data_IF_417458559649
#
_entry.id   IF_417458559649
#
_cell.length_a   1.000
_cell.length_b   1.000
_cell.length_c   1.000
_cell.angle_alpha   90.00
_cell.angle_beta   90.00
_cell.angle_gamma   90.00
#
_symmetry.space_group_name_H-M   'P 1'
#
loop_
_entity.id
_entity.type
_entity.pdbx_description
1 polymer ?
#
# COMPACT_ATOMS: atom_id res chain seq x y z
N UNK A 1 3.61 29.28 20.20
CA UNK A 1 2.73 30.10 19.02
C UNK A 1 2.19 28.76 17.78
N UNK A 2 1.11 28.51 18.21
CA UNK A 2 1.01 27.77 17.52
C UNK A 2 0.17 28.33 15.90
N UNK A 3 1.02 28.25 15.29
CA UNK A 3 0.41 29.44 14.07
C UNK A 3 -0.70 28.13 13.14
N UNK A 4 -2.08 28.76 13.02
CA UNK A 4 -2.68 28.20 12.57
C UNK A 4 -2.61 27.61 11.70
N UNK A 5 -2.02 26.63 11.28
CA UNK A 5 -2.02 25.83 10.16
C UNK A 5 -3.68 25.34 9.63
N UNK A 6 -4.15 25.82 8.34
CA UNK A 6 -4.86 25.25 7.89
C UNK A 6 -5.30 24.68 7.67
N UNK A 7 -6.26 22.93 8.21
CA UNK A 7 -5.99 22.15 8.16
C UNK A 7 -6.20 21.09 6.53
N UNK A 8 -5.24 20.59 6.61
CA UNK A 8 -5.34 20.19 5.30
C UNK A 8 -6.39 19.01 5.13
N UNK A 9 -6.73 19.20 3.98
CA UNK A 9 -7.98 18.18 3.23
C UNK A 9 -7.97 16.74 3.24
N UNK A 10 -8.42 16.10 3.50
CA UNK A 10 -8.51 14.18 2.97
C UNK A 10 -9.37 13.61 2.58
N UNK A 11 -9.32 13.49 1.07
CA UNK A 11 -10.26 13.09 0.07
C UNK A 11 -10.07 11.44 -0.25
N UNK A 12 -10.84 10.16 -0.35
CA UNK A 12 -10.49 9.20 -0.41
C UNK A 12 -11.55 8.27 -1.44
N UNK A 13 -10.71 8.58 -2.90
CA UNK A 13 -11.91 7.77 -3.67
C UNK A 13 -11.74 6.36 -3.56
N UNK A 14 -12.76 5.89 -2.81
CA UNK A 14 -13.17 4.11 -1.84
C UNK A 14 -13.96 3.64 -3.31
N UNK A 15 -13.33 2.69 -4.33
CA UNK A 15 -14.06 2.44 -5.18
C UNK A 15 -12.96 1.07 -5.49
N UNK A 16 -14.17 -0.29 -5.90
CA UNK A 16 -13.69 -1.04 -6.78
C UNK A 16 -12.76 -0.95 -7.70
N UNK A 17 -11.99 -2.38 -7.51
CA UNK A 17 -10.68 -2.36 -8.72
C UNK A 17 -11.53 -2.11 -9.88
N UNK A 18 -10.99 -1.67 -11.35
CA UNK A 18 -11.62 -1.52 -12.79
C UNK A 18 -12.90 -0.40 -12.10
N UNK A 19 -12.95 0.78 -11.44
CA UNK A 19 -14.39 1.27 -11.29
C UNK A 19 -13.98 2.30 -11.73
N UNK A 20 -12.78 2.86 -12.39
CA UNK A 20 -12.12 4.37 -13.01
C UNK A 20 -11.82 4.84 -11.78
N UNK A 21 -11.36 5.05 -10.72
CA UNK A 21 -10.48 5.49 -9.68
C UNK A 21 -9.35 6.06 -10.05
N UNK A 22 -8.25 5.79 -10.85
CA UNK A 22 -7.30 6.88 -11.95
C UNK A 22 -8.16 7.60 -12.70
N UNK A 23 -9.16 7.55 -13.47
CA UNK A 23 -10.17 8.29 -14.31
C UNK A 23 -10.35 9.12 -13.27
N UNK A 24 -10.73 9.26 -12.43
CA UNK A 24 -11.79 10.34 -11.53
C UNK A 24 -10.30 11.14 -11.23
N UNK A 25 -9.45 10.93 -10.92
CA UNK A 25 -8.41 11.59 -10.54
C UNK A 25 -7.78 12.01 -11.61
N UNK A 26 -7.25 11.98 -12.65
CA UNK A 26 -7.12 12.08 -14.07
C UNK A 26 -7.60 13.61 -14.22
N UNK A 27 -9.24 13.11 -14.11
CA UNK A 27 -9.90 14.51 -14.51
C UNK A 27 -10.07 15.45 -13.31
N UNK A 28 -10.07 15.17 -12.20
CA UNK A 28 -10.14 16.04 -11.23
C UNK A 28 -8.87 16.97 -11.45
N UNK A 29 -7.91 16.38 -11.50
CA UNK A 29 -6.24 16.81 -11.97
C UNK A 29 -6.32 18.01 -13.53
N UNK A 30 -7.19 17.12 -14.11
CA UNK A 30 -7.38 17.67 -15.80
C UNK A 30 -7.97 19.20 -14.89
N UNK A 31 -8.88 18.97 -14.44
CA UNK A 31 -10.07 20.70 -14.33
C UNK A 31 -9.81 21.37 -13.55
N UNK A 32 -8.45 21.25 -12.48
CA UNK A 32 -7.56 21.85 -11.29
C UNK A 32 -7.34 23.45 -12.04
N UNK A 33 -7.13 24.24 -11.34
CA UNK A 33 -6.20 24.91 -11.74
C UNK A 33 -5.23 25.20 -12.52
N UNK A 34 -4.32 25.92 -13.52
CA UNK A 34 -3.26 25.51 -14.33
C UNK A 34 -1.82 25.79 -13.28
N UNK A 35 -2.21 26.35 -12.28
CA UNK A 35 -0.97 26.56 -11.16
C UNK A 35 -1.19 25.66 -9.59
N UNK A 36 -1.88 24.98 -10.25
CA UNK A 36 -2.21 24.08 -8.73
C UNK A 36 -0.78 22.62 -9.30
N UNK A 37 -0.16 22.58 -8.17
CA UNK A 37 0.99 21.23 -8.18
C UNK A 37 0.35 20.18 -7.76
N UNK A 38 1.22 19.31 -8.28
CA UNK A 38 0.44 17.81 -7.77
C UNK A 38 1.72 16.95 -7.72
N UNK A 39 1.76 16.24 -6.75
CA UNK A 39 2.86 14.96 -6.18
C UNK A 39 1.80 13.67 -6.46
N UNK A 40 2.02 13.01 -7.38
CA UNK A 40 1.18 11.94 -7.74
C UNK A 40 2.31 10.86 -7.54
N UNK A 41 2.14 9.78 -6.35
CA UNK A 41 2.67 8.56 -5.62
C UNK A 41 1.72 7.49 -5.98
N UNK A 42 2.68 6.42 -7.03
CA UNK A 42 1.70 4.98 -6.91
C UNK A 42 3.09 4.40 -6.83
N UNK A 43 2.29 2.55 -6.69
CA UNK A 43 3.49 1.33 -6.26
C UNK A 43 4.55 0.93 -7.07
N UNK A 44 4.42 1.47 -8.54
CA UNK A 44 5.10 0.54 -9.68
C UNK A 44 5.52 2.06 -10.59
N UNK A 45 6.78 1.71 -11.09
CA UNK A 45 7.11 2.89 -11.92
C UNK A 45 6.34 2.89 -12.75
N UNK A 46 6.13 2.16 -14.22
CA UNK A 46 5.36 1.57 -14.66
C UNK A 46 4.28 2.59 -14.92
N UNK A 47 3.43 2.57 -13.49
CA UNK A 47 2.36 3.20 -13.38
C UNK A 47 2.44 4.43 -13.51
N UNK A 48 3.91 5.21 -12.74
CA UNK A 48 4.23 6.65 -13.02
C UNK A 48 4.42 7.15 -14.46
N UNK A 49 4.87 6.34 -15.04
CA UNK A 49 5.03 6.41 -16.74
C UNK A 49 3.39 6.60 -17.49
N UNK A 50 2.26 5.87 -17.11
CA UNK A 50 1.13 5.40 -17.73
C UNK A 50 0.22 6.50 -17.41
N UNK A 51 0.47 7.46 -16.25
CA UNK A 51 -0.31 8.61 -15.64
C UNK A 51 0.48 9.80 -16.14
N UNK A 52 2.12 9.76 -16.06
CA UNK A 52 2.59 10.91 -16.74
C UNK A 52 2.25 10.92 -18.47
N UNK A 53 2.38 10.01 -18.67
CA UNK A 53 2.63 9.98 -20.08
C UNK A 53 3.55 9.74 -20.92
N UNK A 54 4.84 9.25 -20.10
CA UNK A 54 6.01 9.47 -20.44
C UNK A 54 6.63 8.38 -21.44
N UNK A 55 7.07 8.25 -22.13
CA UNK A 55 8.19 7.45 -22.86
C UNK A 55 9.52 6.56 -21.94
N UNK A 56 9.76 5.77 -22.41
CA UNK A 56 11.45 4.88 -21.87
C UNK A 56 11.51 4.29 -22.62
N UNK A 57 12.75 3.71 -22.83
CA UNK A 57 13.58 2.94 -23.42
C UNK A 57 12.86 1.08 -22.74
N UNK A 58 12.08 0.39 -23.69
CA UNK A 58 12.30 -1.23 -22.89
C UNK A 58 13.46 -1.70 -22.63
N UNK A 59 14.57 -1.69 -22.73
CA UNK A 59 15.66 -1.91 -22.78
C UNK A 59 16.54 -1.62 -21.69
N UNK A 60 15.79 -0.47 -21.12
CA UNK A 60 16.24 0.15 -19.90
C UNK A 60 15.89 -0.43 -18.60
N UNK A 61 16.50 -1.09 -17.82
CA UNK A 61 15.65 -1.77 -16.68
C UNK A 61 15.82 -0.66 -15.80
N UNK A 62 16.08 0.35 -15.25
CA UNK A 62 15.63 1.54 -14.83
C UNK A 62 14.70 2.73 -15.45
N UNK A 63 14.02 1.92 -16.86
CA UNK A 63 13.11 2.77 -17.35
C UNK A 63 13.03 4.38 -17.24
N UNK A 64 14.05 4.76 -17.72
CA UNK A 64 14.04 6.45 -17.34
C UNK A 64 13.33 6.92 -18.58
N UNK A 65 13.13 8.28 -18.20
CA UNK A 65 11.82 8.80 -19.37
C UNK A 65 12.82 9.86 -20.31
N UNK A 66 12.52 8.99 -21.63
CA UNK A 66 12.86 9.71 -22.96
C UNK A 66 12.80 11.28 -22.76
N UNK A 67 14.46 11.99 -23.13
CA UNK A 67 13.94 13.48 -22.91
C UNK A 67 13.64 13.94 -24.36
N UNK A 68 13.38 14.46 -24.82
CA UNK A 68 12.65 15.56 -25.94
C UNK A 68 13.90 16.62 -25.84
N UNK A 69 13.78 17.48 -24.89
CA UNK A 69 14.58 18.46 -24.83
C UNK A 69 15.29 18.79 -23.47
N UNK A 70 15.83 19.72 -23.20
CA UNK A 70 16.52 20.17 -22.35
C UNK A 70 16.80 21.76 -22.15
N UNK A 71 16.17 22.93 -21.25
CA UNK A 71 17.16 23.99 -21.27
C UNK A 71 17.16 24.27 -19.65
N UNK A 72 18.04 25.51 -19.74
CA UNK A 72 18.94 25.82 -18.20
C UNK A 72 17.85 25.47 -17.21
N UNK A 73 16.48 25.70 -17.22
CA UNK A 73 15.98 25.42 -16.38
C UNK A 73 14.51 23.98 -15.99
N UNK A 74 14.69 23.73 -17.21
CA UNK A 74 13.64 22.19 -17.41
C UNK A 74 14.16 21.27 -18.19
N UNK A 75 13.77 20.10 -18.03
CA UNK A 75 13.79 18.07 -18.40
C UNK A 75 12.38 18.39 -19.03
N UNK A 76 12.61 18.33 -20.77
CA UNK A 76 10.98 18.37 -21.12
C UNK A 76 10.99 16.61 -21.88
N UNK A 77 10.43 16.11 -21.19
CA UNK A 77 10.29 14.51 -21.83
C UNK A 77 9.38 14.63 -23.06
N UNK A 78 9.45 13.31 -23.16
CA UNK A 78 8.74 12.36 -24.94
C UNK A 78 7.25 11.98 -24.48
N UNK A 79 6.37 12.70 -24.42
CA UNK A 79 5.59 12.32 -23.89
C UNK A 79 3.85 11.80 -25.25
N UNK A 80 3.69 10.85 -24.80
CA UNK A 80 2.68 9.92 -25.72
C UNK A 80 0.98 11.26 -25.37
N UNK A 81 0.24 10.67 -26.18
CA UNK A 81 -0.85 11.56 -26.37
C UNK A 81 -1.69 11.09 -24.93
N UNK A 82 -1.78 11.61 -23.91
CA UNK A 82 -2.14 11.21 -22.70
C UNK A 82 -2.85 12.28 -22.05
N UNK A 83 -4.09 11.87 -21.26
CA UNK A 83 -4.94 13.17 -20.54
C UNK A 83 -4.01 14.41 -19.68
N UNK A 84 -3.05 13.73 -19.09
CA UNK A 84 -2.26 14.78 -18.21
C UNK A 84 -1.10 15.31 -19.27
N UNK A 85 -1.09 14.87 -20.68
CA UNK A 85 -0.14 15.58 -21.13
C UNK A 85 0.13 16.79 -20.73
N UNK A 86 -0.98 18.01 -20.81
CA UNK A 86 -0.20 19.08 -20.80
C UNK A 86 -0.06 19.67 -19.34
N UNK A 87 0.14 18.84 -18.08
CA UNK A 87 0.45 19.31 -16.78
C UNK A 87 1.91 18.78 -16.81
N UNK A 88 2.26 18.18 -17.61
CA UNK A 88 4.07 17.74 -17.91
C UNK A 88 4.04 17.53 -16.60
N UNK A 89 4.10 16.77 -16.09
CA UNK A 89 4.43 15.51 -14.66
C UNK A 89 5.88 14.97 -15.22
N UNK A 90 6.70 15.08 -14.24
CA UNK A 90 8.50 15.10 -14.12
C UNK A 90 8.11 14.08 -13.13
N UNK A 91 9.53 12.86 -13.36
CA UNK A 91 9.78 11.67 -13.19
C UNK A 91 11.10 12.21 -11.78
N UNK A 92 11.24 12.41 -10.79
CA UNK A 92 12.88 12.28 -10.06
C UNK A 92 13.63 11.31 -10.72
N UNK A 93 15.03 11.68 -11.63
CA UNK A 93 15.20 10.64 -12.54
C UNK A 93 17.19 11.38 -11.72
N UNK A 94 17.86 10.77 -12.41
CA UNK A 94 19.44 10.09 -12.17
C UNK A 94 20.39 10.89 -13.03
N UNK A 95 20.21 11.43 -13.62
CA UNK A 95 21.52 12.48 -14.60
C UNK A 95 22.16 13.03 -13.69
N UNK A 96 23.29 12.60 -13.00
CA UNK A 96 24.18 13.37 -12.11
C UNK A 96 23.84 13.40 -10.59
N UNK A 97 23.08 12.93 -10.07
CA UNK A 97 22.63 13.04 -8.42
C UNK A 97 22.04 11.92 -8.04
N UNK A 98 21.40 12.21 -6.61
CA UNK A 98 20.60 10.84 -6.04
C UNK A 98 19.27 10.63 -6.49
N UNK A 99 18.05 10.14 -6.72
CA UNK A 99 16.59 10.65 -6.34
C UNK A 99 16.42 11.49 -6.03
N UNK A 100 16.42 11.84 -4.55
CA UNK A 100 15.92 12.39 -3.44
C UNK A 100 16.53 13.79 -3.51
N UNK A 101 17.71 14.01 -4.30
CA UNK A 101 18.19 14.96 -4.92
C UNK A 101 17.25 15.82 -6.18
N UNK A 102 17.13 14.84 -7.00
CA UNK A 102 16.04 15.13 -8.27
C UNK A 102 14.78 15.56 -7.52
N UNK A 103 13.84 14.90 -6.56
CA UNK A 103 12.79 15.20 -6.15
C UNK A 103 12.86 16.38 -5.79
N UNK A 104 13.87 16.76 -4.54
CA UNK A 104 14.16 18.32 -4.26
C UNK A 104 14.03 19.24 -4.99
N UNK A 105 14.79 19.17 -6.19
CA UNK A 105 14.74 19.92 -7.18
C UNK A 105 13.47 20.12 -7.61
N UNK A 106 12.86 19.13 -8.22
CA UNK A 106 11.43 18.99 -8.54
C UNK A 106 10.42 20.04 -7.77
N UNK A 107 10.49 20.01 -6.68
CA UNK A 107 9.50 20.35 -5.71
C UNK A 107 9.75 21.80 -5.48
N UNK A 108 11.03 21.92 -5.21
CA UNK A 108 11.66 23.29 -4.94
C UNK A 108 11.81 24.26 -6.41
N UNK A 109 11.31 23.46 -7.24
CA UNK A 109 11.19 24.41 -8.83
C UNK A 109 9.50 24.29 -9.36
N UNK A 110 8.47 23.64 -8.75
CA UNK A 110 6.88 23.50 -8.42
C UNK A 110 6.83 23.13 -9.40
N UNK A 111 7.54 21.48 -10.06
CA UNK A 111 7.17 20.63 -10.93
C UNK A 111 5.70 20.26 -10.89
N UNK A 112 4.89 19.44 -11.63
CA UNK A 112 3.91 18.63 -11.31
C UNK A 112 5.03 17.10 -11.45
N UNK A 113 4.76 16.10 -10.15
CA UNK A 113 5.78 15.38 -9.92
C UNK A 113 4.89 14.10 -9.96
N UNK A 114 5.28 13.12 -10.47
CA UNK A 114 4.82 11.39 -10.41
C UNK A 114 6.03 10.40 -9.65
N UNK A 115 5.67 9.53 -8.77
CA UNK A 115 7.02 8.88 -7.83
C UNK A 115 6.34 7.85 -7.77
N UNK A 116 7.15 7.00 -7.04
CA UNK A 116 7.01 5.89 -6.42
C UNK A 116 6.20 6.02 -4.86
N UNK A 117 5.71 5.28 -4.22
CA UNK A 117 5.71 4.86 -2.97
C UNK A 117 6.61 5.43 -1.79
N UNK A 118 7.97 3.86 -2.79
CA UNK A 118 9.37 4.26 -2.06
C UNK A 118 10.08 5.99 -1.82
N UNK A 119 10.18 6.36 -3.16
CA UNK A 119 10.42 7.80 -2.66
C UNK A 119 10.04 8.86 -2.14
N UNK A 120 8.79 8.53 -2.30
CA UNK A 120 7.73 9.23 -1.46
C UNK A 120 8.19 9.26 -0.09
N UNK A 121 8.68 8.14 0.59
CA UNK A 121 9.07 8.21 2.48
C UNK A 121 10.41 8.87 2.70
N UNK A 122 11.15 9.45 1.40
CA UNK A 122 12.49 10.43 1.50
C UNK A 122 12.08 11.38 1.61
N UNK A 123 11.03 11.67 2.14
CA UNK A 123 10.88 13.41 1.85
C UNK A 123 11.39 13.72 3.37
N UNK A 124 12.06 15.23 3.06
CA UNK A 124 12.64 15.46 4.06
C UNK A 124 11.85 17.05 4.61
N UNK A 125 12.33 17.27 5.85
CA UNK A 125 11.43 18.31 6.80
C UNK A 125 11.21 19.89 5.85
N UNK A 126 12.77 20.42 4.86
CA UNK A 126 12.53 21.06 3.70
C UNK A 126 12.24 20.92 2.92
N UNK A 127 11.81 19.35 1.92
CA UNK A 127 11.13 19.29 0.91
C UNK A 127 9.36 19.43 1.71
N UNK A 128 8.91 18.84 2.60
CA UNK A 128 7.70 18.93 2.92
C UNK A 128 7.60 20.54 3.31
N UNK A 129 8.28 21.08 3.61
CA UNK A 129 8.11 22.58 3.63
C UNK A 129 7.33 23.19 2.83
N UNK A 130 8.64 23.35 1.47
CA UNK A 130 8.33 23.55 -0.09
C UNK A 130 6.67 22.95 -0.66
N UNK A 131 6.56 21.35 -0.04
CA UNK A 131 5.31 20.88 -0.91
C UNK A 131 4.00 21.93 -0.17
N UNK A 132 3.77 22.42 0.66
CA UNK A 132 2.97 23.51 1.07
C UNK A 132 1.33 23.48 0.07
N UNK A 133 1.70 23.96 -0.86
CA UNK A 133 0.42 24.46 -2.13
C UNK A 133 0.60 23.12 -3.18
N UNK A 134 1.09 21.38 -2.50
CA UNK A 134 0.94 20.79 -3.17
C UNK A 134 -0.45 20.19 -3.02
N UNK A 135 -0.88 19.56 -4.24
CA UNK A 135 -1.86 18.31 -3.71
C UNK A 135 -1.51 17.03 -3.43
N UNK A 136 -1.22 16.23 -2.81
CA UNK A 136 -0.54 14.80 -2.74
C UNK A 136 -1.92 13.76 -3.16
N UNK A 137 -1.43 12.90 -3.93
CA UNK A 137 -2.01 12.04 -4.74
C UNK A 137 -1.75 10.40 -4.23
N UNK A 138 -1.85 10.08 -3.81
CA UNK A 138 -1.66 8.34 -3.38
C UNK A 138 -3.03 7.30 -4.20
N UNK A 139 -2.23 6.45 -5.07
CA UNK A 139 -2.46 5.39 -5.56
C UNK A 139 -2.56 4.78 -4.77
N UNK A 140 -3.01 3.20 -4.38
CA UNK A 140 -3.70 2.45 -3.43
C UNK A 140 -3.85 2.97 -1.51
N UNK A 141 -2.98 2.82 -0.61
CA UNK A 141 -2.52 2.93 0.22
C UNK A 141 -0.52 2.98 0.33
N UNK A 142 -0.30 4.02 1.12
CA UNK A 142 1.29 3.80 1.51
C UNK A 142 1.43 2.81 2.86
N UNK A 143 2.37 2.28 3.15
CA UNK A 143 2.89 1.68 3.97
C UNK A 143 3.25 3.12 5.35
N UNK A 144 2.25 2.94 6.84
CA UNK A 144 2.34 3.54 7.64
C UNK A 144 2.72 3.11 8.85
N UNK A 145 2.86 1.88 8.80
CA UNK A 145 3.30 1.23 10.21
C UNK A 145 4.52 0.15 9.68
N UNK A 146 5.86 -0.26 10.40
CA UNK A 146 6.49 -1.03 10.23
C UNK A 146 7.19 -1.91 11.61
N UNK A 147 7.71 -2.91 11.16
CA UNK A 147 8.27 -3.61 12.22
C UNK A 147 9.99 -2.99 12.03
N UNK A 148 10.45 -1.91 13.36
CA UNK A 148 11.53 -1.45 12.97
C UNK A 148 12.68 -2.27 14.43
N UNK A 149 13.42 -3.17 13.07
CA UNK A 149 14.05 -4.29 13.74
C UNK A 149 15.63 -3.71 13.59
N UNK A 150 15.96 -2.67 13.55
CA UNK A 150 17.71 -2.08 13.53
C UNK A 150 18.24 -2.07 15.42
N UNK A 151 17.46 -2.45 16.33
CA UNK A 151 17.37 -2.86 17.64
C UNK A 151 16.96 -4.13 18.28
N UNK A 152 17.88 -4.88 19.29
CA UNK A 152 17.59 -5.91 19.74
C UNK A 152 16.89 -5.55 20.69
N UNK A 153 16.14 -6.27 21.58
CA UNK A 153 15.75 -6.17 22.90
C UNK A 153 16.36 -5.74 24.04
N UNK A 154 17.32 -6.52 23.65
CA UNK A 154 18.75 -6.18 24.63
C UNK A 154 19.48 -4.84 24.65
N UNK A 155 19.59 -4.27 23.50
CA UNK A 155 20.02 -3.33 23.29
C UNK A 155 19.10 -2.13 23.77
N UNK A 156 18.06 -2.09 23.54
CA UNK A 156 16.68 -1.09 24.17
C UNK A 156 16.74 -1.35 25.31
N UNK A 157 16.83 -2.36 26.14
CA UNK A 157 17.05 -2.55 27.52
C UNK A 157 17.92 -1.73 27.86
N UNK A 158 19.13 -1.77 27.46
CA UNK A 158 20.76 -1.02 27.77
C UNK A 158 20.31 0.66 27.87
N UNK A 159 19.43 0.92 26.39
CA UNK A 159 19.13 2.07 26.63
C UNK A 159 18.25 2.93 27.59
N UNK A 160 17.29 1.92 27.96
CA UNK A 160 16.56 2.53 28.46
C UNK A 160 17.26 2.43 30.34
N UNK A 161 17.87 1.63 30.69
CA UNK A 161 18.97 1.72 31.90
C UNK A 161 19.68 2.72 31.86
N UNK A 162 20.42 3.04 30.79
CA UNK A 162 21.13 4.26 30.22
C UNK A 162 20.20 5.80 30.59
N UNK A 163 18.91 5.72 30.70
CA UNK A 163 17.87 6.50 30.44
C UNK A 163 18.07 7.54 28.96
N UNK A 164 19.05 6.97 27.99
CA UNK A 164 18.99 7.46 26.59
C UNK A 164 17.61 7.51 25.89
N UNK A 165 16.50 6.89 26.62
CA UNK A 165 15.22 7.06 25.64
C UNK A 165 14.20 6.62 27.06
N UNK A 166 12.87 6.99 27.19
CA UNK A 166 12.13 7.00 27.69
C UNK A 166 10.69 6.53 26.69
N UNK A 167 9.32 6.44 27.22
CA UNK A 167 8.06 6.44 27.11
C UNK A 167 7.36 7.72 26.94
N UNK A 168 7.08 7.95 26.30
CA UNK A 168 6.04 9.24 26.54
C UNK A 168 4.22 9.11 26.99
N UNK A 169 4.08 10.53 27.50
CA UNK A 169 3.01 10.28 27.95
C UNK A 169 1.71 9.60 27.47
N UNK A 170 2.00 9.76 26.51
CA UNK A 170 1.12 8.32 25.89
C UNK A 170 1.52 6.92 25.99
N UNK A 171 2.07 6.49 26.45
CA UNK A 171 2.73 4.93 26.99
C UNK A 171 3.07 4.38 25.49
N UNK A 172 2.98 4.55 24.60
CA UNK A 172 3.67 3.87 23.60
C UNK A 172 4.86 4.52 22.91
N UNK A 173 4.95 6.07 22.45
CA UNK A 173 5.86 6.74 21.89
C UNK A 173 7.37 6.66 22.45
N UNK A 174 8.11 6.50 21.76
CA UNK A 174 9.64 6.46 22.59
C UNK A 174 10.07 8.01 22.40
N UNK A 175 10.87 8.26 23.47
CA UNK A 175 11.45 10.13 23.16
C UNK A 175 13.36 9.69 23.47
N UNK A 176 13.60 10.32 22.75
CA UNK A 176 15.07 10.39 23.08
C UNK A 176 15.31 11.43 24.20
N UNK A 177 16.64 10.87 24.95
CA UNK A 177 16.58 12.02 26.25
C UNK A 177 18.43 12.63 25.89
N UNK A 178 18.05 13.30 25.05
CA UNK A 178 19.61 13.51 24.80
C UNK A 178 20.73 14.95 25.90
N UNK A 179 19.93 15.11 26.43
CA UNK A 179 20.50 15.71 28.18
C UNK A 179 21.02 14.17 28.73
N UNK A 180 20.76 13.00 28.42
CA UNK A 180 21.30 11.79 29.04
C UNK A 180 22.53 10.80 28.47
N UNK A 181 22.34 11.52 27.19
CA UNK A 181 23.44 11.20 26.10
C UNK A 181 24.71 10.98 26.28
N UNK A 182 25.70 9.76 26.42
CA UNK A 182 27.30 10.00 27.02
C UNK A 182 27.09 10.28 28.56
N UNK A 183 28.40 11.24 28.80
CA UNK A 183 28.76 10.74 29.76
C UNK A 183 28.08 12.34 30.68
N UNK A 184 28.15 13.03 29.96
CA UNK A 184 27.33 14.62 30.25
C UNK A 184 25.98 14.96 29.29
N UNK A 185 25.40 14.08 28.61
CA UNK A 185 24.66 14.70 27.41
C UNK A 185 25.11 15.08 26.49
N UNK A 186 24.72 15.27 25.36
CA UNK A 186 24.97 15.48 24.25
C UNK A 186 24.31 15.02 22.75
N UNK A 187 24.49 15.65 21.51
CA UNK A 187 23.93 15.51 20.80
C UNK A 187 24.70 13.98 19.79
N UNK A 188 23.64 13.28 20.28
CA UNK A 188 23.96 12.13 18.51
C UNK A 188 24.72 12.23 17.59
N UNK A 189 24.41 13.05 16.95
CA UNK A 189 25.07 13.45 15.74
C UNK A 189 26.67 12.73 15.58
N UNK A 190 26.76 12.17 14.11
CA UNK A 190 27.67 11.33 13.75
C UNK A 190 28.17 9.97 14.59
N UNK A 191 27.00 9.96 15.62
CA UNK A 191 27.14 8.45 16.21
C UNK A 191 26.16 7.51 15.28
N UNK A 192 25.93 6.38 15.84
CA UNK A 192 25.31 5.10 15.49
C UNK A 192 23.54 5.43 16.20
N UNK A 193 23.56 6.44 17.00
CA UNK A 193 22.41 6.26 17.49
C UNK A 193 21.14 7.75 16.84
N UNK A 194 22.15 8.21 16.24
CA UNK A 194 21.57 9.73 15.61
C UNK A 194 20.38 9.50 14.53
N UNK A 195 20.49 8.21 13.81
CA UNK A 195 18.76 7.86 13.68
C UNK A 195 17.93 7.48 13.85
N UNK A 196 18.24 7.01 15.22
CA UNK A 196 17.06 6.60 16.80
C UNK A 196 16.65 7.79 17.25
N UNK A 197 17.60 8.82 17.19
CA UNK A 197 16.99 10.35 18.46
C UNK A 197 16.52 11.13 17.31
N UNK A 198 16.81 11.18 16.08
CA UNK A 198 15.92 11.58 15.13
C UNK A 198 14.76 11.15 14.69
N UNK A 199 14.46 9.70 14.90
CA UNK A 199 13.12 9.09 14.60
C UNK A 199 12.02 9.19 15.86
N UNK A 200 12.93 8.98 17.00
CA UNK A 200 12.23 9.59 18.54
C UNK A 200 11.86 11.14 18.92
N UNK A 201 12.75 11.93 18.11
CA UNK A 201 12.05 13.57 17.89
C UNK A 201 11.17 13.68 17.02
N UNK A 202 10.79 12.87 16.35
CA UNK A 202 9.45 12.92 15.27
C UNK A 202 8.76 12.33 15.47
N UNK A 203 8.92 11.58 16.74
CA UNK A 203 7.54 10.52 17.63
C UNK A 203 7.08 9.39 16.49
N UNK A 204 8.27 8.78 15.77
CA UNK A 204 7.78 7.62 14.74
C UNK A 204 8.05 6.47 15.17
N UNK A 205 8.80 6.52 17.12
CA UNK A 205 8.95 4.50 16.98
C UNK A 205 8.08 4.39 18.13
N UNK A 206 7.12 3.41 17.51
CA UNK A 206 6.14 3.08 19.14
C UNK A 206 6.96 1.65 19.37
N UNK A 207 6.83 2.13 20.89
CA UNK A 207 7.37 0.66 22.05
C UNK A 207 6.44 0.01 21.84
N UNK A 208 6.29 -1.46 21.32
CA UNK A 208 5.37 -2.64 21.37
C UNK A 208 5.90 -3.73 22.45
N UNK A 209 4.83 -3.77 23.14
CA UNK A 209 5.00 -5.55 24.17
C UNK A 209 6.53 -5.32 25.02
N UNK A 210 6.81 -4.09 25.35
CA UNK A 210 8.18 -4.21 25.90
C UNK A 210 9.43 -4.93 25.49
N UNK A 211 9.30 -4.91 23.80
CA UNK A 211 10.21 -5.80 23.24
C UNK A 211 10.65 -5.27 21.97
N UNK A 212 10.06 -4.42 21.70
CA UNK A 212 9.96 -4.29 20.25
C UNK A 212 9.23 -3.25 19.63
N UNK A 213 10.43 -2.28 18.60
CA UNK A 213 9.78 -0.93 17.83
C UNK A 213 8.78 -1.07 16.85
N UNK A 214 7.84 -0.78 16.77
CA UNK A 214 6.86 -0.20 15.21
C UNK A 214 7.61 1.41 15.03
N UNK A 215 7.69 1.12 13.64
CA UNK A 215 8.01 3.10 13.03
C UNK A 215 6.46 3.00 12.29
N UNK A 216 6.34 4.21 13.05
CA UNK A 216 5.24 4.93 12.45
C UNK A 216 5.41 6.47 11.49
N UNK A 217 4.77 6.29 10.46
CA UNK A 217 5.04 7.13 9.24
C UNK A 217 4.52 8.74 10.26
N UNK A 218 5.08 9.74 10.01
CA UNK A 218 5.05 11.13 10.94
C UNK A 218 3.74 11.49 10.08
N UNK A 219 2.59 11.97 10.62
CA UNK A 219 1.42 12.42 10.29
C UNK A 219 1.88 13.71 9.55
N UNK A 220 3.06 14.57 9.98
CA UNK A 220 3.05 15.72 8.97
C UNK A 220 3.72 15.69 7.97
N UNK A 221 4.40 14.55 7.51
CA UNK A 221 4.50 14.34 6.15
C UNK A 221 3.35 13.86 5.12
N UNK A 222 2.14 13.74 5.49
CA UNK A 222 0.77 13.75 4.60
C UNK A 222 0.35 15.36 5.24
N UNK A 223 -0.18 15.83 6.36
CA UNK A 223 -0.27 17.22 6.92
C UNK A 223 0.36 18.23 6.41
N UNK A 224 1.30 18.05 5.86
CA UNK A 224 2.27 19.54 4.79
C UNK A 224 1.80 19.33 3.41
N UNK A 225 1.13 19.09 3.09
CA UNK A 225 0.15 19.33 1.57
C UNK A 225 -0.67 20.34 1.82
N UNK A 226 -1.23 20.67 0.90
CA UNK A 226 -2.79 21.30 0.96
C UNK A 226 -4.02 20.33 0.91
N UNK A 227 -3.84 19.06 0.12
CA UNK A 227 -4.75 18.17 -0.19
C UNK A 227 -4.19 16.97 -0.42
N UNK A 228 -4.66 15.87 -0.02
CA UNK A 228 -4.04 14.54 0.05
C UNK A 228 -5.29 13.80 -0.30
N UNK A 229 -5.42 12.90 -1.91
CA UNK A 229 -6.38 12.10 -2.10
C UNK A 229 -6.37 10.78 -2.51
N UNK A 230 -6.45 9.91 -1.49
CA UNK A 230 -6.31 8.41 -1.56
C UNK A 230 -7.23 7.79 -2.42
N UNK A 231 -6.67 6.98 -3.71
CA UNK A 231 -7.22 6.25 -4.08
C UNK A 231 -6.87 5.16 -4.18
N UNK A 232 -8.14 3.94 -3.17
CA UNK A 232 -8.18 2.48 -2.56
C UNK A 232 -9.41 1.87 -3.12
N UNK A 233 -9.82 0.46 -2.52
CA UNK A 233 -10.19 0.06 -1.77
C UNK A 233 -10.46 -0.38 -0.37
N UNK A 234 -11.93 -0.70 0.14
CA UNK A 234 -12.17 -0.71 1.08
C UNK A 234 -11.56 0.07 2.27
N UNK A 235 -11.36 1.13 2.19
CA UNK A 235 -10.30 1.85 2.57
C UNK A 235 -10.67 1.79 4.74
N UNK A 236 -11.81 2.04 4.84
CA UNK A 236 -11.74 1.87 6.65
C UNK A 236 -12.01 0.72 7.43
N UNK A 237 -11.25 -0.44 6.49
CA UNK A 237 -10.38 -1.59 6.88
C UNK A 237 -8.71 -1.52 7.15
N UNK A 238 -8.60 -0.28 6.51
CA UNK A 238 -7.33 -0.27 6.26
C UNK A 238 -6.37 0.20 6.88
N UNK A 239 -4.76 0.03 7.58
CA UNK A 239 -3.81 0.23 8.12
C UNK A 239 -3.93 1.76 8.35
N UNK A 240 -4.31 2.05 7.34
CA UNK A 240 -3.71 4.04 6.93
C UNK A 240 -5.03 4.46 7.45
N UNK A 241 -6.71 4.19 7.56
CA UNK A 241 -7.85 4.82 7.92
C UNK A 241 -7.26 4.66 9.73
N UNK A 242 -7.40 3.28 10.39
CA UNK A 242 -6.91 3.39 11.81
C UNK A 242 -5.83 4.52 11.90
N UNK A 243 -4.72 4.75 11.19
CA UNK A 243 -3.47 5.43 11.33
C UNK A 243 -4.29 7.13 11.71
N UNK A 244 -4.81 7.35 10.35
CA UNK A 244 -5.20 8.59 9.88
C UNK A 244 -6.12 8.89 11.14
N UNK A 245 -7.11 7.90 11.88
CA UNK A 245 -7.99 8.11 12.74
C UNK A 245 -7.88 8.63 13.92
N UNK A 246 -6.29 7.70 14.35
CA UNK A 246 -5.55 7.88 15.49
C UNK A 246 -4.90 9.65 15.49
N UNK A 247 -5.34 10.19 14.44
CA UNK A 247 -4.71 11.53 14.31
C UNK A 247 -5.62 12.49 14.59
N UNK A 248 -6.99 12.01 14.59
CA UNK A 248 -8.20 12.48 14.41
C UNK A 248 -8.50 13.57 12.99
N UNK A 249 -7.96 12.95 12.06
CA UNK A 249 -8.34 13.39 10.30
C UNK A 249 -9.35 13.15 9.91
N UNK A 250 -10.04 13.56 9.74
CA UNK A 250 -11.41 13.18 9.43
C UNK A 250 -11.42 13.58 7.41
N UNK A 251 -11.40 12.40 6.89
CA UNK A 251 -11.33 11.70 5.50
C UNK A 251 -12.93 12.22 4.30
N UNK A 252 -13.30 12.70 3.84
CA UNK A 252 -14.56 13.25 2.92
C UNK A 252 -14.22 11.81 2.22
N UNK A 253 -15.06 11.03 1.86
CA UNK A 253 -15.11 9.58 1.72
C UNK A 253 -16.02 10.02 -0.22
N UNK A 254 -15.46 9.37 -0.88
CA UNK A 254 -15.92 9.24 -2.24
C UNK A 254 -16.16 8.30 -2.77
N UNK A 255 -17.26 7.33 -3.01
CA UNK A 255 -17.54 6.24 -3.52
C UNK A 255 -18.68 6.22 -4.68
N UNK A 256 -18.02 5.23 -5.50
CA UNK A 256 -18.42 5.31 -6.96
C UNK A 256 -18.37 3.42 -7.83
N UNK A 257 -18.56 3.16 -7.95
CA UNK A 257 -18.52 2.13 -9.46
C UNK A 257 -19.62 1.35 -8.94
N UNK A 258 -19.16 -0.45 -9.25
CA UNK A 258 -20.04 -1.70 -9.44
C UNK A 258 -19.99 -2.09 -8.02
N UNK A 259 -21.11 -2.70 -7.37
CA UNK A 259 -21.02 -3.67 -6.25
C UNK A 259 -20.51 -4.54 -6.73
N UNK A 260 -19.83 -5.54 -5.73
CA UNK A 260 -19.57 -7.50 -5.64
C UNK A 260 -20.13 -7.69 -6.23
N UNK A 261 -21.91 -7.59 -5.63
CA UNK A 261 -23.10 -8.93 -6.43
C UNK A 261 -22.68 -8.93 -7.82
N UNK A 262 -22.86 -7.22 -8.49
CA UNK A 262 -23.05 -7.49 -10.10
C UNK A 262 -21.94 -8.15 -11.07
N UNK A 263 -20.57 -8.22 -10.03
CA UNK A 263 -19.87 -9.07 -11.00
C UNK A 263 -19.72 -10.57 -9.87
N UNK A 264 -20.48 -11.06 -9.42
CA UNK A 264 -20.38 -12.11 -8.76
C UNK A 264 -20.35 -13.25 -9.10
N UNK A 265 -21.12 -12.90 -10.34
CA UNK A 265 -21.34 -14.06 -11.89
C UNK A 265 -20.35 -14.58 -12.02
N UNK A 266 -19.43 -13.47 -12.32
CA UNK A 266 -17.83 -14.03 -13.13
C UNK A 266 -16.41 -14.41 -12.23
N UNK A 267 -17.07 -14.98 -10.91
CA UNK A 267 -16.68 -15.99 -10.20
C UNK A 267 -17.02 -16.98 -10.03
N UNK A 268 -16.63 -17.99 -10.61
CA UNK A 268 -16.49 -19.24 -9.88
C UNK A 268 -15.44 -19.97 -8.87
N UNK A 269 -16.41 -19.96 -7.85
CA UNK A 269 -15.63 -20.45 -6.56
C UNK A 269 -15.45 -21.60 -6.02
N UNK A 270 -14.50 -22.26 -6.03
CA UNK A 270 -14.73 -23.76 -6.41
C UNK A 270 -15.05 -24.33 -4.45
N UNK A 271 -15.95 -25.19 -4.51
CA UNK A 271 -16.61 -25.82 -3.14
C UNK A 271 -15.98 -27.10 -3.01
N UNK A 272 -15.29 -27.46 -3.52
CA UNK A 272 -14.55 -29.06 -3.79
C UNK A 272 -14.37 -29.20 -1.68
N UNK A 273 -14.61 -30.08 -1.47
CA UNK A 273 -14.71 -30.48 -0.03
C UNK A 273 -12.91 -31.20 0.04
N UNK A 274 -12.72 -32.01 -0.58
CA UNK A 274 -11.45 -32.89 -0.57
C UNK A 274 -10.11 -31.61 -0.58
N UNK A 275 -10.35 -31.03 -1.56
CA UNK A 275 -8.94 -30.12 -1.41
C UNK A 275 -9.11 -28.65 -0.87
N UNK A 276 -10.18 -28.99 -0.41
CA UNK A 276 -10.96 -26.96 1.06
C UNK A 276 -10.29 -28.06 2.09
N UNK A 277 -10.58 -29.20 2.24
CA UNK A 277 -10.12 -30.27 3.75
C UNK A 277 -8.96 -29.00 4.51
N UNK A 278 -8.22 -28.74 4.08
CA UNK A 278 -6.54 -28.15 4.60
C UNK A 278 -7.03 -26.94 4.77
N UNK A 279 -8.03 -26.52 5.05
CA UNK A 279 -8.23 -25.17 5.19
C UNK A 279 -9.36 -25.01 6.28
N UNK A 280 -10.17 -26.02 6.73
CA UNK A 280 -11.01 -26.18 7.46
C UNK A 280 -10.83 -25.23 8.50
N UNK A 281 -10.01 -25.72 9.20
CA UNK A 281 -9.31 -24.61 10.64
C UNK A 281 -9.83 -22.94 10.63
N UNK A 282 -9.95 -21.96 11.24
CA UNK A 282 -9.96 -20.84 11.21
C UNK A 282 -8.65 -20.26 10.70
N UNK A 283 -7.72 -21.10 11.67
CA UNK A 283 -6.20 -20.69 11.34
C UNK A 283 -5.57 -21.71 10.04
N UNK A 284 -5.83 -22.03 9.80
CA UNK A 284 -5.57 -23.19 9.12
C UNK A 284 -4.47 -22.17 7.81
N UNK A 285 -3.59 -22.47 7.12
CA UNK A 285 -3.08 -21.53 6.09
C UNK A 285 -2.08 -20.48 6.36
N UNK A 286 -2.26 -20.07 7.39
CA UNK A 286 -1.60 -19.01 8.11
C UNK A 286 -0.40 -18.84 7.92
N UNK A 287 0.93 -18.00 8.31
CA UNK A 287 1.88 -17.45 7.89
C UNK A 287 2.37 -18.49 8.99
N UNK A 288 1.92 -18.69 10.20
CA UNK A 288 2.80 -19.44 11.63
C UNK A 288 2.62 -21.03 11.13
N UNK A 289 1.26 -20.97 10.60
CA UNK A 289 1.46 -22.52 9.97
C UNK A 289 2.34 -23.16 8.99
N UNK A 290 2.67 -22.27 7.75
CA UNK A 290 3.65 -22.13 7.01
C UNK A 290 4.85 -22.32 7.93
N UNK A 291 5.38 -21.67 8.91
CA UNK A 291 6.28 -21.85 9.15
C UNK A 291 6.79 -23.19 10.39
N UNK A 292 5.34 -23.53 10.99
CA UNK A 292 5.74 -24.47 11.86
C UNK A 292 5.17 -26.21 11.67
N UNK A 293 4.37 -26.08 10.48
CA UNK A 293 4.07 -27.12 9.52
C UNK A 293 4.65 -27.38 7.98
N UNK A 294 5.77 -26.62 7.69
CA UNK A 294 6.23 -26.55 6.23
C UNK A 294 5.69 -27.53 4.71
N UNK A 295 6.59 -28.77 5.70
CA UNK A 295 6.55 -29.96 4.76
C UNK A 295 5.34 -30.06 4.40
N UNK A 296 4.45 -30.27 5.38
CA UNK A 296 3.05 -30.89 5.28
C UNK A 296 2.09 -30.12 4.55
N UNK A 297 1.91 -29.08 4.96
CA UNK A 297 1.43 -28.23 4.44
C UNK A 297 1.31 -28.22 2.99
N UNK A 298 2.95 -27.43 2.33
CA UNK A 298 3.60 -27.57 1.57
C UNK A 298 2.96 -29.24 0.13
N UNK A 299 2.98 -29.97 0.88
CA UNK A 299 3.20 -31.49 0.18
C UNK A 299 1.79 -31.35 -0.46
N UNK A 300 0.49 -31.06 1.12
CA UNK A 300 -0.78 -31.16 0.63
C UNK A 300 -1.59 -29.77 -0.37
N UNK A 301 -0.88 -28.88 -0.15
CA UNK A 301 -0.96 -27.59 -1.37
C UNK A 301 -0.98 -28.05 -2.59
N UNK A 302 0.17 -28.64 -2.68
CA UNK A 302 1.08 -29.17 -4.29
C UNK A 302 0.66 -30.19 -4.76
N UNK A 303 -0.36 -31.16 -4.10
CA UNK A 303 -0.74 -31.85 -4.38
C UNK A 303 -2.90 -31.30 -4.92
N UNK A 304 -3.13 -30.80 -3.86
CA UNK A 304 -4.51 -30.26 -4.42
C UNK A 304 -4.30 -28.83 -5.52
N UNK A 305 -3.56 -27.98 -5.46
CA UNK A 305 -3.03 -26.91 -6.40
C UNK A 305 -3.18 -28.18 -7.78
N UNK A 306 -2.38 -28.89 -7.91
CA UNK A 306 -2.59 -29.71 -8.83
C UNK A 306 -3.87 -30.11 -9.55
N UNK A 307 -4.50 -30.91 -8.34
CA UNK A 307 -6.06 -31.36 -9.01
C UNK A 307 -6.66 -30.29 -9.45
N UNK A 308 -7.21 -28.89 -8.67
CA UNK A 308 -7.62 -28.04 -8.94
C UNK A 308 -7.21 -27.73 -10.57
N UNK A 309 -6.00 -27.46 -10.62
CA UNK A 309 -5.33 -26.50 -12.16
C UNK A 309 -5.41 -27.54 -13.37
N UNK A 310 -5.99 -29.06 -12.92
CA UNK A 310 -5.55 -30.16 -14.15
C UNK A 310 -7.00 -30.87 -14.19
N UNK A 311 -7.55 -31.15 -13.61
CA UNK A 311 -8.90 -32.01 -13.43
C UNK A 311 -9.80 -31.49 -13.00
N UNK A 312 -10.01 -30.13 -11.94
CA UNK A 312 -10.96 -29.29 -12.21
C UNK A 312 -11.03 -28.32 -12.98
N UNK A 313 -10.46 -27.58 -13.46
CA UNK A 313 -10.18 -26.40 -14.92
C UNK A 313 -9.30 -26.75 -16.17
N UNK A 314 -8.26 -27.93 -15.86
CA UNK A 314 -8.01 -28.14 -17.16
C UNK A 314 -7.39 -27.44 -17.47
N UNK A 315 -6.58 -26.43 -17.06
CA UNK A 315 -6.11 -25.13 -16.63
C UNK A 315 -4.48 -25.52 -17.79
N UNK A 316 -4.57 -24.77 -18.61
CA UNK A 316 -3.08 -24.48 -19.35
C UNK A 316 -1.53 -23.38 -18.80
N UNK A 317 -0.58 -23.21 -18.73
CA UNK A 317 0.75 -22.70 -17.95
C UNK A 317 0.03 -21.32 -18.28
N UNK A 318 -0.47 -20.55 -19.44
CA UNK A 318 -0.73 -19.10 -19.32
C UNK A 318 -2.12 -19.26 -19.15
N UNK A 319 -3.07 -19.25 -18.37
CA UNK A 319 -4.20 -19.61 -18.64
C UNK A 319 -4.47 -19.72 -16.76
N UNK A 320 -3.54 -19.47 -15.98
CA UNK A 320 -3.41 -19.79 -14.66
C UNK A 320 -2.91 -18.58 -13.81
N UNK A 321 -3.05 -18.43 -12.56
CA UNK A 321 -2.39 -17.82 -11.71
C UNK A 321 -2.58 -18.39 -10.35
N UNK A 322 -1.65 -18.23 -9.07
CA UNK A 322 -1.56 -18.67 -7.61
C UNK A 322 -0.95 -17.76 -6.94
N UNK A 323 -0.85 -17.77 -5.56
CA UNK A 323 0.06 -16.94 -4.43
C UNK A 323 -0.16 -18.31 -3.23
N UNK A 324 0.51 -18.05 -2.43
CA UNK A 324 1.26 -18.14 -1.00
C UNK A 324 2.07 -17.29 -0.12
N UNK A 325 2.15 -17.58 0.69
CA UNK A 325 3.29 -17.25 1.45
C UNK A 325 4.47 -17.77 0.98
N UNK A 326 5.92 -16.72 0.41
CA UNK A 326 7.00 -16.60 -0.36
C UNK A 326 7.92 -17.76 0.24
N UNK A 327 7.93 -18.38 1.75
CA UNK A 327 8.68 -19.44 2.27
C UNK A 327 8.11 -20.77 1.44
N UNK A 328 6.87 -20.81 1.06
CA UNK A 328 5.90 -22.05 0.50
C UNK A 328 5.83 -21.97 -0.70
N UNK A 329 6.41 -21.04 -1.08
CA UNK A 329 5.84 -20.82 -3.09
C UNK A 329 6.84 -22.14 -3.74
N UNK A 330 8.36 -22.25 -3.42
CA UNK A 330 8.67 -22.71 -4.49
C UNK A 330 9.00 -25.10 -3.83
N UNK A 331 8.16 -25.34 -3.11
CA UNK A 331 8.15 -26.47 -2.07
C UNK A 331 6.34 -26.44 -2.53
N UNK A 332 5.47 -25.69 -2.82
CA UNK A 332 4.06 -25.91 -3.94
C UNK A 332 4.42 -25.86 -5.08
N UNK A 333 4.54 -25.27 -5.72
CA UNK A 333 5.11 -24.98 -6.97
C UNK A 333 5.84 -26.38 -7.77
N UNK A 334 6.38 -26.87 -6.88
CA UNK A 334 7.48 -28.19 -7.71
C UNK A 334 8.07 -27.48 -9.16
N UNK A 335 8.07 -28.09 -9.70
CA UNK A 335 8.59 -27.78 -11.55
C UNK A 335 7.78 -27.26 -12.36
N UNK A 336 6.46 -27.19 -12.03
CA UNK A 336 5.58 -27.12 -12.85
C UNK A 336 4.66 -26.08 -13.13
N UNK A 337 5.09 -25.14 -11.55
CA UNK A 337 4.13 -24.13 -11.45
C UNK A 337 4.60 -22.99 -10.94
N UNK A 338 6.16 -22.91 -10.67
CA UNK A 338 7.11 -21.86 -10.46
C UNK A 338 6.70 -20.59 -11.40
N UNK A 339 6.33 -20.28 -12.78
CA UNK A 339 6.16 -18.91 -13.38
C UNK A 339 4.90 -18.30 -12.96
N UNK A 340 4.00 -19.34 -12.68
CA UNK A 340 2.54 -19.12 -12.27
C UNK A 340 2.35 -18.22 -11.09
N UNK A 341 3.68 -18.17 -10.11
CA UNK A 341 3.53 -17.70 -8.64
C UNK A 341 3.58 -16.19 -8.86
N UNK A 342 2.74 -15.09 -8.22
CA UNK A 342 2.37 -14.10 -7.93
C UNK A 342 2.65 -13.94 -6.41
N UNK A 343 3.50 -13.39 -6.02
CA UNK A 343 3.35 -12.92 -4.63
C UNK A 343 2.02 -11.95 -3.95
N UNK A 344 1.55 -12.32 -3.03
CA UNK A 344 0.11 -11.72 -2.72
C UNK A 344 -0.27 -10.29 -2.43
N UNK A 345 1.27 -9.54 -1.81
CA UNK A 345 1.08 -7.95 -2.25
C UNK A 345 1.80 -7.75 -2.99
N UNK A 346 1.76 -8.13 -4.42
CA UNK A 346 1.75 -7.71 -5.63
C UNK A 346 1.32 -6.28 -6.10
N UNK A 347 1.67 -4.62 -6.22
CA UNK A 347 0.60 -4.19 -5.90
C UNK A 347 0.81 -3.79 -8.15
N UNK A 348 -0.37 -3.18 -8.33
CA UNK A 348 -0.26 -2.04 -9.77
C UNK A 348 0.39 -3.24 -10.86
N UNK A 349 0.23 -4.65 -10.92
CA UNK A 349 0.76 -5.13 -12.76
C UNK A 349 -0.69 -5.72 -13.42
N UNK A 350 -0.28 -5.31 -14.44
CA UNK A 350 -1.79 -6.30 -15.82
C UNK A 350 -0.69 -7.33 -16.25
N UNK A 351 -0.15 -7.45 -15.80
CA UNK A 351 0.62 -8.50 -16.69
C UNK A 351 -0.30 -10.16 -16.61
N UNK A 352 -1.17 -10.08 -16.08
CA UNK A 352 -2.27 -11.63 -15.48
C UNK A 352 -3.35 -11.62 -15.94
N UNK A 353 -3.64 -10.63 -16.84
CA UNK A 353 -5.18 -9.65 -17.65
C UNK A 353 -5.65 -11.04 -18.45
N UNK A 354 -5.57 -12.06 -18.38
CA UNK A 354 -5.50 -13.31 -19.38
C UNK A 354 -5.67 -14.55 -19.00
N UNK A 355 -5.12 -14.60 -17.67
CA UNK A 355 -5.27 -15.70 -16.32
C UNK A 355 -6.68 -16.28 -15.98
N UNK A 356 -7.49 -16.89 -15.95
CA UNK A 356 -8.61 -17.49 -15.78
C UNK A 356 -8.64 -18.31 -14.88
N UNK A 357 -7.81 -19.04 -14.80
CA UNK A 357 -7.97 -20.28 -13.55
C UNK A 357 -6.95 -19.28 -11.99
N UNK A 358 -7.76 -19.16 -11.16
CA UNK A 358 -7.12 -18.52 -9.91
C UNK A 358 -6.59 -18.99 -8.88
N UNK A 359 -5.76 -19.40 -7.98
CA UNK A 359 -5.64 -20.07 -6.26
C UNK A 359 -4.67 -19.13 -5.58
N UNK A 360 -5.51 -19.16 -4.87
CA UNK A 360 -4.96 -17.96 -3.37
C UNK A 360 -5.25 -19.01 -2.44
N UNK A 361 -3.72 -19.89 -1.70
CA UNK A 361 -3.83 -20.65 -0.95
C UNK A 361 -3.13 -20.12 0.39
N UNK A 362 -3.55 -19.00 0.98
CA UNK A 362 -3.28 -18.60 2.32
C UNK A 362 -4.41 -17.91 2.87
N UNK A 363 -3.91 -18.04 3.84
CA UNK A 363 -4.98 -17.43 5.37
C UNK A 363 -4.10 -15.97 5.62
N UNK A 364 -4.77 -14.70 5.20
CA UNK A 364 -4.08 -13.64 5.34
C UNK A 364 -4.08 -13.03 6.89
N UNK A 365 -2.79 -12.25 7.69
CA UNK A 365 -3.10 -12.05 9.17
C UNK A 365 -2.58 -10.76 8.69
N UNK A 366 -2.87 -9.42 9.15
CA UNK A 366 -1.87 -8.53 9.50
C UNK A 366 -0.92 -8.94 10.39
N UNK A 367 0.29 -8.10 10.44
CA UNK A 367 1.24 -8.25 10.91
C UNK A 367 0.91 -7.54 12.67
N UNK A 368 0.98 -8.87 13.63
CA UNK A 368 0.60 -8.72 15.19
C UNK A 368 1.02 -7.57 15.43
N UNK A 369 1.92 -6.94 15.46
CA UNK A 369 3.10 -6.05 16.03
C UNK A 369 2.24 -4.58 15.96
N UNK A 370 2.15 -4.38 14.03
CA UNK A 370 1.59 -2.82 13.63
C UNK A 370 -0.16 -3.24 14.01
N UNK A 371 -0.99 -4.26 14.27
CA UNK A 371 -2.11 -4.31 14.76
C UNK A 371 -2.41 -3.94 16.10
N UNK A 372 -1.25 -4.74 17.36
CA UNK A 372 -0.44 -4.09 18.60
C UNK A 372 -0.44 -2.22 18.24
N UNK A 373 0.03 -2.22 17.93
CA UNK A 373 0.49 -0.67 17.64
C UNK A 373 -0.28 0.73 17.56
N UNK A 374 -1.35 -0.13 16.12
CA UNK A 374 -2.67 0.38 16.40
C UNK A 374 -3.96 0.54 17.34
N UNK A 375 -3.81 -0.53 17.70
CA UNK A 375 -4.78 -0.99 19.19
C UNK A 375 -4.06 -0.05 20.24
N UNK A 376 -3.12 0.13 20.62
CA UNK A 376 -2.44 1.28 21.92
C UNK A 376 -3.02 2.39 21.35
N UNK A 377 -3.19 3.04 20.18
CA UNK A 377 -3.65 4.15 20.15
C UNK A 377 -4.55 4.46 20.15
N UNK A 378 -5.81 3.57 20.14
CA UNK A 378 -7.39 2.88 20.25
C UNK A 378 -7.46 3.21 18.90
N UNK A 379 -7.34 2.93 17.80
CA UNK A 379 -7.54 2.45 16.83
C UNK A 379 -7.19 1.16 15.92
N UNK A 380 -7.89 -0.06 16.76
CA UNK A 380 -6.85 -1.39 16.25
C UNK A 380 -7.70 -1.32 14.57
N UNK A 381 -6.71 -2.15 13.84
CA UNK A 381 -7.11 -2.43 12.50
C UNK A 381 -7.84 -3.60 12.38
N UNK A 382 -9.25 -3.29 11.38
CA UNK A 382 -10.28 -4.49 10.73
C UNK A 382 -9.44 -5.50 10.00
N UNK A 383 -8.39 -6.62 11.13
CA UNK A 383 -7.78 -7.83 10.11
C UNK A 383 -8.79 -8.03 8.88
N UNK A 384 -10.06 -8.28 9.23
CA UNK A 384 -10.74 -9.43 8.17
C UNK A 384 -11.01 -8.59 6.73
N UNK A 385 -11.01 -7.10 7.52
CA UNK A 385 -11.30 -6.81 5.83
C UNK A 385 -9.96 -6.21 5.37
N UNK A 386 -8.96 -5.80 6.24
CA UNK A 386 -7.34 -5.99 5.79
C UNK A 386 -7.41 -7.33 4.76
N UNK A 387 -7.23 -7.95 5.23
CA UNK A 387 -7.32 -9.71 4.72
C UNK A 387 -8.29 -9.82 3.48
N UNK A 388 -9.53 -9.65 3.29
CA UNK A 388 -10.49 -9.30 2.23
C UNK A 388 -9.75 -8.40 0.92
N UNK A 389 -9.48 -7.17 1.40
CA UNK A 389 -9.11 -6.00 0.21
C UNK A 389 -7.70 -6.05 -0.21
N UNK A 390 -6.55 -7.29 0.18
CA UNK A 390 -5.52 -7.87 -0.54
C UNK A 390 -6.14 -9.14 -1.26
N UNK A 391 -7.07 -10.00 -0.52
CA UNK A 391 -7.46 -11.21 -1.46
C UNK A 391 -8.02 -10.78 -3.16
N UNK A 392 -8.74 -9.56 -2.53
CA UNK A 392 -9.81 -9.67 -3.89
C UNK A 392 -9.04 -8.58 -4.87
N UNK A 393 -8.20 -7.41 -4.55
CA UNK A 393 -7.04 -6.70 -5.26
C UNK A 393 -6.21 -7.65 -6.04
N UNK A 394 -5.92 -8.83 -5.42
CA UNK A 394 -4.84 -9.90 -5.78
C UNK A 394 -5.47 -10.91 -7.19
N UNK A 395 -6.54 -11.07 -6.43
CA UNK A 395 -8.27 -11.95 -7.74
C UNK A 395 -8.10 -11.05 -8.75
N UNK A 396 -8.14 -9.77 -8.59
CA UNK A 396 -7.81 -8.43 -9.62
C UNK A 396 -7.32 -8.82 -10.71
N UNK A 397 -5.84 -9.25 -10.81
CA UNK A 397 -5.01 -9.34 -11.49
C UNK A 397 -5.12 -10.18 -12.58
N UNK A 398 -6.35 -10.74 -12.13
CA UNK A 398 -6.77 -12.07 -13.66
C UNK A 398 -7.57 -11.38 -14.70
N UNK A 399 -8.26 -12.32 -15.14
CA UNK A 399 -9.13 -12.14 -16.37
C UNK A 399 -10.49 -11.49 -16.24
N UNK A 400 -10.73 -11.35 -14.90
CA UNK A 400 -12.18 -10.72 -14.33
C UNK A 400 -11.61 -9.21 -14.32
N UNK A 401 -10.63 -8.53 -14.48
CA UNK A 401 -10.22 -7.27 -15.08
C UNK A 401 -10.69 -6.95 -16.07
N UNK A 402 -10.80 -7.67 -17.04
CA UNK A 402 -11.81 -7.60 -18.72
C UNK A 402 -12.94 -8.15 -18.34
N UNK A 403 -13.76 -8.51 -17.60
CA UNK A 403 -14.73 -8.86 -16.79
C UNK A 403 -15.14 -10.67 -17.85
N UNK A 404 -13.95 -11.07 -18.01
CA UNK A 404 -14.27 -12.51 -18.66
C UNK A 404 -14.29 -13.25 -17.06
N UNK A 405 -15.00 -14.49 -16.86
CA UNK A 405 -15.18 -15.23 -15.94
C UNK A 405 -13.76 -16.01 -15.70
N UNK A 406 -13.78 -16.83 -14.43
CA UNK A 406 -12.46 -16.95 -13.65
C UNK A 406 -13.20 -18.08 -12.84
N UNK A 407 -11.96 -19.48 -12.41
CA UNK A 407 -12.13 -20.37 -11.45
C UNK A 407 -11.24 -19.63 -10.61
N UNK A 408 -11.83 -19.65 -9.32
CA UNK A 408 -11.28 -19.38 -8.03
C UNK A 408 -10.92 -20.27 -7.15
N UNK A 409 -9.65 -20.99 -6.91
CA UNK A 409 -9.82 -21.76 -5.27
C UNK A 409 -8.91 -20.95 -4.22
N UNK A 410 -10.36 -21.24 -3.19
CA UNK A 410 -9.52 -20.65 -1.49
C UNK A 410 -9.61 -21.69 -0.65
N UNK A 411 -8.81 -22.48 -0.30
CA UNK A 411 -9.04 -23.64 0.59
C UNK A 411 -9.01 -22.68 1.88
N UNK A 412 -8.71 -22.07 2.11
CA UNK A 412 -8.68 -20.82 3.73
C UNK A 412 -10.48 -20.90 3.57
N UNK A 413 -10.85 -21.87 5.27
CA UNK A 413 -12.38 -21.66 5.48
C UNK A 413 -12.91 -20.00 5.62
N UNK A 414 -11.50 -19.61 6.47
CA UNK A 414 -11.71 -18.10 6.85
C UNK A 414 -11.90 -17.00 5.59
N UNK A 415 -10.56 -17.20 4.48
CA UNK A 415 -10.38 -16.24 3.87
C UNK A 415 -12.28 -16.88 2.50
N UNK A 416 -12.34 -17.99 2.55
CA UNK A 416 -13.42 -18.14 1.70
C UNK A 416 -14.60 -17.60 1.93
N UNK A 417 -14.91 -17.89 2.95
CA UNK A 417 -16.04 -17.26 3.96
C UNK A 417 -15.95 -15.83 3.47
N UNK A 418 -14.52 -14.76 3.98
CA UNK A 418 -14.60 -13.76 3.72
C UNK A 418 -15.49 -13.09 2.30
N UNK A 419 -14.58 -13.86 1.15
CA UNK A 419 -14.94 -13.95 -0.34
C UNK A 419 -16.01 -13.72 -0.30
N UNK A 420 -16.99 -14.73 -0.39
CA UNK A 420 -18.67 -15.34 0.06
C UNK A 420 -19.42 -13.94 0.51
N UNK A 421 -19.11 -13.41 1.13
CA UNK A 421 -19.78 -12.52 1.91
C UNK A 421 -19.29 -11.12 1.56
N UNK A 422 -18.04 -11.02 0.56
CA UNK A 422 -18.10 -9.64 -0.02
C UNK A 422 -18.64 -9.83 -1.29
N UNK A 423 -19.29 -10.87 -2.40
CA UNK A 423 -20.03 -10.82 -3.44
C UNK A 423 -21.71 -11.28 -2.80
N UNK A 424 -21.38 -10.70 -1.93
CA UNK A 424 -23.09 -10.73 -1.35
C UNK A 424 -23.08 -9.28 -0.32
N UNK A 425 -22.31 -8.32 -1.01
CA UNK A 425 -22.39 -6.88 -0.78
C UNK A 425 -21.91 -6.75 1.33
N UNK A 426 -22.10 -7.51 1.99
CA UNK A 426 -21.96 -7.11 3.58
C UNK A 426 -21.18 -6.84 3.76
N UNK A 427 -20.09 -6.12 3.01
CA UNK A 427 -19.01 -5.43 3.56
C UNK A 427 -18.79 -3.73 3.08
N UNK A 428 -20.40 -3.68 1.96
CA UNK A 428 -20.42 -2.18 1.40
C UNK A 428 -21.21 -1.65 2.28
N UNK A 429 -20.78 -0.33 2.99
CA UNK A 429 -21.74 0.60 3.78
C UNK A 429 -22.61 0.86 2.99
N UNK A 430 -23.71 1.05 3.22
CA UNK A 430 -24.67 1.44 2.59
C UNK A 430 -24.55 2.97 2.22
N UNK A 431 -24.51 3.30 0.96
CA UNK A 431 -23.73 4.58 -0.30
C UNK A 431 -25.06 5.85 0.75
N UNK A 432 -25.12 6.64 1.43
CA UNK A 432 -26.29 7.60 1.59
C UNK A 432 -26.33 8.01 0.01
N UNK A 433 -27.41 7.78 -0.24
CA UNK A 433 -28.06 8.38 -1.99
C UNK A 433 -27.42 9.86 -2.32
N UNK A 434 -26.65 10.04 -2.93
CA UNK A 434 -26.35 11.05 -4.21
C UNK A 434 -26.85 12.23 -4.05
N UNK A 435 -28.07 12.30 -3.79
CA UNK A 435 -29.54 13.09 -4.00
C UNK A 435 -29.40 14.18 -3.12
N UNK A 436 -28.59 14.01 -1.97
CA UNK A 436 -28.53 15.44 -0.94
C UNK A 436 -27.57 16.55 -1.32
N UNK A 437 -26.64 16.44 -2.06
CA UNK A 437 -25.75 17.38 -2.49
C UNK A 437 -25.74 18.75 -3.66
N UNK A 438 -27.37 18.45 -3.89
CA UNK A 438 -27.76 19.78 -4.64
C UNK A 438 -28.91 20.71 -4.26
N UNK A 439 -29.06 20.58 -3.07
CA UNK A 439 -30.27 21.10 -2.45
C UNK A 439 -29.89 22.34 -1.33
N UNK A 440 -28.44 22.64 -0.90
CA UNK A 440 -28.12 23.19 -0.12
C UNK A 440 -27.00 25.18 -0.65
N UNK A 441 -28.09 24.71 -1.64
CA UNK A 441 -27.13 26.11 -2.51
C UNK A 441 -28.20 26.86 -3.20
N UNK A 442 -29.44 26.76 -2.53
CA UNK A 442 -30.29 28.47 -2.71
C UNK A 442 -30.29 29.13 -1.42
#
# INVERSE_FOLDING_TARGET
MQDSKSQTGFKVFDAMMGSGKTTAIIESIRNADHAQNFLYITPLLDECHRISGTKYDPEDSFKRPLIATHDDTSVHYQYEDSPLKNRRFKHPSYKGGNKAESLQYLIKNRENIVSTHQLFMNLSPSMLNEAKDYILIIDETIQVYDVYSEYTSTELEALFRLGWIKIDDDNVTLRFQRGNFGDNGGDPTGTKYETLATMCDLGQLLYVDQKLIVWELSIDTLTAFKEVWIATYMFDGSQMSAYLSSYGVKCEMIRFGTKPSEIAHLINLSDDKFINSIGEKTTALSSSQYKSNKKAVCDQLSKNLDNFFRNKCKSKKNDRIWTSFKEGCTAIAGTRYRDEWLAFNTKATNDYKDRKNVAYLLNLYPNPMVVKASAMKGFPVKEDIFALSEMVQWIWRSAIREGHQINVYVPSSRMRTLLKRWLNDEFELSAMPTEQLMLDCV
#
